data_IF_620742899208
#
_entry.id   IF_620742899208
#
_cell.length_a   1.000
_cell.length_b   1.000
_cell.length_c   1.000
_cell.angle_alpha   90.00
_cell.angle_beta   90.00
_cell.angle_gamma   90.00
#
_symmetry.space_group_name_H-M   'P 1'
#
loop_
_entity.id
_entity.type
_entity.pdbx_description
1 polymer ?
#
# COMPACT_ATOMS: atom_id res chain seq x y z
N UNK A 1 97.35 -29.53 1.86
CA UNK A 1 96.82 -29.49 2.74
C UNK A 1 96.10 -28.07 3.09
N UNK A 2 94.75 -28.26 3.64
CA UNK A 2 93.03 -28.12 3.83
C UNK A 2 93.02 -26.53 3.39
N UNK A 3 92.34 -26.20 2.79
CA UNK A 3 91.17 -25.00 2.73
C UNK A 3 90.37 -25.04 3.97
N UNK A 4 90.53 -23.94 4.82
CA UNK A 4 89.42 -23.35 5.58
C UNK A 4 88.98 -22.04 5.12
N UNK A 5 87.43 -21.66 4.80
CA UNK A 5 86.61 -20.58 4.50
C UNK A 5 85.48 -20.80 4.86
N UNK A 6 85.21 -19.82 6.10
CA UNK A 6 84.34 -18.96 6.05
C UNK A 6 82.81 -19.59 5.94
N UNK A 7 82.00 -19.69 6.62
CA UNK A 7 80.14 -20.78 6.64
C UNK A 7 79.19 -19.02 7.57
N UNK A 8 80.20 -18.25 8.55
CA UNK A 8 79.29 -17.47 9.19
C UNK A 8 78.89 -16.35 8.57
N UNK A 9 79.25 -16.09 7.40
CA UNK A 9 78.09 -14.61 6.27
C UNK A 9 76.75 -14.38 6.47
N UNK A 10 75.86 -16.21 6.39
CA UNK A 10 75.06 -16.37 5.95
C UNK A 10 73.75 -15.95 7.20
N UNK A 11 74.02 -16.35 8.09
CA UNK A 11 73.17 -16.63 9.20
C UNK A 11 72.64 -15.30 9.58
N UNK A 12 73.65 -14.51 10.18
CA UNK A 12 72.85 -12.97 10.16
C UNK A 12 72.26 -12.17 9.73
N UNK A 13 72.79 -12.35 7.97
CA UNK A 13 72.41 -11.65 7.04
C UNK A 13 70.95 -11.88 6.93
N UNK A 14 70.31 -13.24 7.07
CA UNK A 14 68.86 -13.99 7.16
C UNK A 14 68.24 -13.64 8.23
N UNK A 15 68.76 -13.42 9.49
CA UNK A 15 67.88 -12.58 10.81
C UNK A 15 67.71 -11.17 10.86
N UNK A 16 68.78 -10.70 10.28
CA UNK A 16 68.66 -9.24 10.06
C UNK A 16 67.09 -9.18 8.77
N UNK A 17 67.18 -9.79 7.56
CA UNK A 17 66.25 -10.17 6.86
C UNK A 17 64.80 -10.10 7.46
N UNK A 18 64.89 -11.10 8.04
CA UNK A 18 63.49 -12.06 8.87
C UNK A 18 63.11 -10.59 9.68
N UNK A 19 63.95 -9.87 11.04
CA UNK A 19 63.68 -9.24 11.78
C UNK A 19 63.05 -7.86 11.31
N UNK A 20 63.26 -7.28 9.78
CA UNK A 20 63.37 -6.52 8.65
C UNK A 20 61.82 -6.69 8.55
N UNK A 21 61.45 -7.63 7.79
CA UNK A 21 60.02 -7.90 7.09
C UNK A 21 59.28 -7.90 8.23
N UNK A 22 59.65 -8.40 9.36
CA UNK A 22 58.95 -8.64 10.80
C UNK A 22 58.11 -6.79 11.17
N UNK A 23 59.33 -6.00 11.22
CA UNK A 23 59.15 -5.22 11.68
C UNK A 23 58.75 -3.88 10.46
N UNK A 24 58.42 -4.26 9.30
CA UNK A 24 58.27 -3.42 7.97
C UNK A 24 56.24 -4.38 7.83
N UNK A 25 55.78 -5.58 8.41
CA UNK A 25 54.80 -6.01 8.91
C UNK A 25 53.90 -5.50 9.60
N UNK A 26 54.78 -5.04 10.68
CA UNK A 26 54.05 -4.62 11.91
C UNK A 26 53.89 -3.45 11.70
N UNK A 27 54.21 -2.25 10.98
CA UNK A 27 54.44 -0.81 10.67
C UNK A 27 53.48 -0.86 9.55
N UNK A 28 53.23 -1.67 8.59
CA UNK A 28 52.05 -1.47 7.61
C UNK A 28 50.44 -1.99 8.59
N UNK A 29 50.48 -2.89 9.59
CA UNK A 29 50.01 -3.28 10.38
C UNK A 29 49.09 -2.01 11.25
N UNK A 30 50.07 -1.45 11.62
CA UNK A 30 49.98 -0.34 12.33
C UNK A 30 49.15 1.10 11.69
N UNK A 31 49.54 0.75 10.53
CA UNK A 31 49.00 1.85 9.16
C UNK A 31 47.51 1.38 8.92
N UNK A 32 47.56 0.21 8.82
CA UNK A 32 45.95 0.24 8.35
C UNK A 32 45.01 0.05 9.60
N UNK A 33 45.86 -0.07 11.11
CA UNK A 33 44.88 0.15 12.06
C UNK A 33 44.57 1.86 12.18
N UNK A 34 45.57 2.49 12.13
CA UNK A 34 45.08 4.47 12.26
C UNK A 34 44.53 4.56 10.90
N UNK A 35 44.93 4.18 9.82
CA UNK A 35 43.87 4.42 8.54
C UNK A 35 42.49 4.17 8.33
N UNK A 36 42.15 2.63 9.44
CA UNK A 36 41.11 2.54 10.24
C UNK A 36 40.43 3.23 10.82
N UNK A 37 41.36 3.40 12.56
CA UNK A 37 40.66 4.33 13.14
C UNK A 37 40.17 5.59 12.52
N UNK A 38 40.58 6.38 11.84
CA UNK A 38 40.47 7.61 10.78
C UNK A 38 39.14 7.08 10.31
N UNK A 39 39.05 6.15 9.97
CA UNK A 39 37.76 6.09 8.91
C UNK A 39 36.20 6.12 10.27
N UNK A 40 36.70 5.65 11.19
CA UNK A 40 35.36 5.23 12.26
C UNK A 40 35.15 6.92 13.10
N UNK A 41 36.43 7.40 12.93
CA UNK A 41 36.35 9.27 13.56
C UNK A 41 35.00 10.03 12.37
N UNK A 42 35.00 9.83 11.22
CA UNK A 42 34.64 9.64 10.10
C UNK A 42 33.27 9.36 9.42
N UNK A 43 32.76 8.27 10.13
CA UNK A 43 31.85 7.40 9.64
C UNK A 43 30.49 8.48 9.97
N UNK A 44 30.03 9.41 9.06
CA UNK A 44 29.16 10.07 9.25
C UNK A 44 27.53 8.88 9.97
N UNK A 45 26.88 8.90 10.51
CA UNK A 45 25.68 8.72 11.05
C UNK A 45 24.74 8.61 10.46
N UNK A 46 24.51 9.67 9.59
CA UNK A 46 23.50 9.49 8.38
C UNK A 46 22.88 8.57 8.00
N UNK A 47 21.44 8.81 8.19
CA UNK A 47 20.51 7.11 6.93
C UNK A 47 21.24 7.56 5.49
N UNK A 48 21.32 6.38 4.86
CA UNK A 48 21.08 6.48 3.59
C UNK A 48 20.09 7.41 2.97
N UNK A 49 19.92 8.05 2.34
CA UNK A 49 19.18 8.61 1.60
C UNK A 49 18.07 7.55 1.05
N UNK A 50 16.20 7.72 1.56
CA UNK A 50 15.62 7.10 0.85
C UNK A 50 15.72 7.63 -0.69
N UNK A 51 15.54 5.84 -1.27
CA UNK A 51 14.70 5.63 -2.61
C UNK A 51 13.61 6.37 -2.86
N UNK A 52 13.21 6.83 -4.07
CA UNK A 52 11.95 7.69 -4.47
C UNK A 52 10.63 6.59 -3.60
N UNK A 53 10.99 5.09 -4.01
CA UNK A 53 9.47 4.47 -3.73
C UNK A 53 9.66 4.34 -2.30
N UNK A 54 10.54 4.39 -1.80
CA UNK A 54 10.96 4.26 0.03
C UNK A 54 10.40 5.97 0.39
N UNK A 55 10.23 6.64 0.27
CA UNK A 55 9.82 7.86 0.11
C UNK A 55 8.54 7.53 0.23
N UNK A 56 8.13 7.23 -1.06
CA UNK A 56 6.62 7.12 -1.36
C UNK A 56 5.76 6.47 -0.25
N UNK A 57 6.18 4.95 0.10
CA UNK A 57 5.81 4.47 1.26
C UNK A 57 6.14 5.19 2.71
N UNK A 58 7.09 6.01 2.70
CA UNK A 58 7.35 6.56 4.26
C UNK A 58 6.46 7.73 4.25
N UNK A 59 5.56 8.66 3.20
CA UNK A 59 4.75 9.26 2.98
C UNK A 59 3.35 9.03 3.39
N UNK A 60 3.03 7.93 2.69
CA UNK A 60 1.88 6.68 2.93
C UNK A 60 1.75 6.48 4.57
N UNK A 61 3.12 5.95 4.55
CA UNK A 61 2.31 5.59 6.50
C UNK A 61 2.86 6.31 7.32
N UNK A 62 3.13 7.85 7.42
CA UNK A 62 2.90 8.68 8.21
C UNK A 62 1.60 9.30 7.69
N UNK A 63 1.16 9.32 6.73
CA UNK A 63 -0.83 9.76 6.49
C UNK A 63 -1.61 8.99 7.39
N UNK A 64 -1.55 7.82 7.09
CA UNK A 64 -1.85 6.67 7.45
C UNK A 64 -1.96 6.71 9.25
N UNK A 65 -0.45 6.94 9.35
CA UNK A 65 -0.17 6.74 11.27
C UNK A 65 -0.85 8.28 11.68
N UNK A 66 -0.91 9.10 11.41
CA UNK A 66 -1.74 10.11 11.65
C UNK A 66 -3.69 9.50 11.38
N UNK A 67 -3.76 9.31 10.63
CA UNK A 67 -5.58 8.95 10.44
C UNK A 67 -5.81 8.00 11.38
N UNK A 68 -5.13 6.78 11.81
CA UNK A 68 -4.90 5.40 13.00
C UNK A 68 -4.97 6.40 14.14
N UNK A 69 -4.37 7.74 14.87
CA UNK A 69 -4.22 8.63 15.20
C UNK A 69 -5.21 9.03 15.58
N UNK A 70 -5.76 9.83 14.88
CA UNK A 70 -6.87 10.22 14.78
C UNK A 70 -8.34 9.27 15.12
N UNK A 71 -8.30 8.00 14.06
CA UNK A 71 -9.39 6.99 14.87
C UNK A 71 -9.23 6.48 16.10
N UNK A 72 -8.47 6.28 16.39
CA UNK A 72 -8.08 6.00 18.17
C UNK A 72 -8.75 7.11 18.54
N UNK A 73 -8.37 8.48 19.20
CA UNK A 73 -8.26 9.29 20.10
C UNK A 73 -10.15 9.61 19.93
N UNK A 74 -10.61 9.17 18.32
CA UNK A 74 -12.50 9.16 18.60
C UNK A 74 -12.92 8.37 19.20
N UNK A 75 -12.06 7.42 19.61
CA UNK A 75 -13.03 6.25 20.10
C UNK A 75 -13.40 6.57 21.28
N UNK A 76 -12.32 7.50 22.25
CA UNK A 76 -12.84 7.64 23.23
C UNK A 76 -14.30 8.94 23.89
N UNK A 77 -14.86 8.86 22.31
CA UNK A 77 -15.48 10.24 22.64
C UNK A 77 -16.62 9.58 22.52
N UNK A 78 -17.80 10.23 22.93
CA UNK A 78 -19.25 9.55 23.24
C UNK A 78 -20.15 9.89 22.05
N UNK A 79 -20.32 8.83 21.01
CA UNK A 79 -20.28 9.28 19.67
C UNK A 79 -21.95 8.33 19.61
N UNK A 80 -22.48 8.68 18.15
CA UNK A 80 -23.50 7.55 18.07
C UNK A 80 -23.28 6.26 17.32
N UNK A 81 -23.83 5.15 17.87
CA UNK A 81 -22.92 3.64 17.87
C UNK A 81 -22.58 3.42 16.01
N UNK A 82 -23.24 4.18 15.51
CA UNK A 82 -23.11 3.65 14.26
C UNK A 82 -21.82 4.75 13.44
N UNK A 83 -21.59 5.51 14.07
CA UNK A 83 -20.33 6.20 14.00
C UNK A 83 -19.03 6.09 14.61
N UNK A 84 -19.73 5.38 15.43
CA UNK A 84 -18.37 4.36 16.68
C UNK A 84 -18.18 3.11 16.18
N UNK A 85 -19.25 2.36 15.08
CA UNK A 85 -18.55 1.14 14.03
C UNK A 85 -17.78 1.91 13.16
N UNK A 86 -18.20 3.03 12.14
CA UNK A 86 -17.22 3.14 11.24
C UNK A 86 -16.35 3.77 11.39
N UNK A 87 -15.56 4.58 13.10
CA UNK A 87 -14.65 4.86 13.47
C UNK A 87 -13.53 3.73 13.79
N UNK A 88 -14.57 2.56 14.71
CA UNK A 88 -13.95 1.43 14.39
C UNK A 88 -13.16 0.41 13.42
N UNK A 89 -13.94 0.58 12.27
CA UNK A 89 -13.26 0.29 10.90
C UNK A 89 -11.93 1.22 10.66
N UNK A 90 -12.50 2.53 10.41
CA UNK A 90 -11.04 3.05 10.16
C UNK A 90 -9.91 2.97 11.06
N UNK A 91 -9.80 2.63 12.10
CA UNK A 91 -8.81 2.19 12.79
C UNK A 91 -7.93 0.80 13.04
N UNK A 92 -9.11 -0.27 12.66
CA UNK A 92 -8.69 -1.67 11.88
C UNK A 92 -8.02 -1.74 10.44
N UNK A 93 -8.67 -0.63 10.10
CA UNK A 93 -7.81 -0.79 8.36
C UNK A 93 -6.73 0.01 8.65
N UNK A 94 -6.38 1.59 8.81
CA UNK A 94 -5.53 1.84 9.58
C UNK A 94 -4.02 1.25 9.39
N UNK A 95 -4.63 0.25 10.86
CA UNK A 95 -3.68 -0.52 11.53
C UNK A 95 -2.97 -1.47 10.28
N UNK A 96 -3.80 -2.30 9.53
CA UNK A 96 -3.56 -3.41 8.55
C UNK A 96 -2.74 -2.42 7.69
N UNK A 97 -3.17 -1.23 6.86
CA UNK A 97 -2.10 -0.79 6.68
C UNK A 97 -0.86 -0.22 6.64
N UNK A 98 -0.98 0.16 7.56
CA UNK A 98 0.78 0.41 8.30
C UNK A 98 1.47 -0.95 8.51
N UNK A 99 0.99 -2.02 9.13
CA UNK A 99 1.35 -3.50 8.56
C UNK A 99 2.01 -4.07 7.56
N UNK A 100 1.18 -3.62 6.77
CA UNK A 100 1.29 -4.09 5.37
C UNK A 100 2.09 -2.90 4.81
N UNK A 101 2.08 -1.60 4.86
CA UNK A 101 3.42 -0.90 4.27
C UNK A 101 4.52 -1.16 5.20
N UNK A 102 4.96 -2.02 6.25
CA UNK A 102 6.02 -2.12 7.53
C UNK A 102 6.53 -0.90 8.39
N UNK A 103 4.78 0.01 8.63
CA UNK A 103 5.10 0.75 9.38
C UNK A 103 5.88 2.19 9.53
N UNK A 104 5.69 3.09 9.89
CA UNK A 104 6.47 4.39 9.74
C UNK A 104 7.72 3.92 10.19
N UNK A 105 8.76 4.12 9.29
CA UNK A 105 10.43 4.14 9.51
C UNK A 105 10.79 5.41 10.42
N UNK A 106 11.33 4.88 11.10
CA UNK A 106 12.30 6.33 12.02
C UNK A 106 14.17 5.71 12.31
N UNK A 107 14.84 6.47 11.88
CA UNK A 107 16.31 5.89 12.07
C UNK A 107 17.20 5.63 12.93
N UNK A 108 16.32 5.85 14.71
CA UNK A 108 16.67 5.76 15.65
C UNK A 108 15.60 5.68 16.66
N UNK A 109 15.12 4.80 16.82
CA UNK A 109 13.97 5.01 17.51
C UNK A 109 13.36 4.77 19.19
N UNK A 110 15.23 4.42 19.60
CA UNK A 110 15.53 4.33 21.32
C UNK A 110 16.17 5.82 21.17
N UNK A 111 16.19 6.80 20.38
CA UNK A 111 16.70 8.14 20.40
C UNK A 111 18.43 8.46 20.13
N UNK A 112 17.99 9.28 18.97
CA UNK A 112 19.41 10.01 18.09
C UNK A 112 20.61 10.26 18.83
N UNK A 113 21.87 9.21 18.57
CA UNK A 113 23.01 9.77 18.99
C UNK A 113 23.36 10.95 19.16
N UNK A 114 24.16 11.17 19.75
CA UNK A 114 24.73 12.57 20.23
C UNK A 114 25.35 13.66 19.04
N UNK A 115 24.50 14.46 18.47
CA UNK A 115 24.77 15.07 17.35
C UNK A 115 23.91 14.86 16.16
N UNK A 116 23.19 14.13 16.22
CA UNK A 116 22.20 13.73 14.93
C UNK A 116 20.73 13.86 15.77
N UNK A 117 19.73 13.97 15.05
CA UNK A 117 18.31 13.92 15.17
C UNK A 117 17.34 13.25 14.28
N UNK A 118 16.38 12.49 14.67
CA UNK A 118 15.02 11.82 13.80
C UNK A 118 14.43 13.26 13.11
N UNK A 119 14.24 12.60 11.97
CA UNK A 119 13.15 13.60 11.23
C UNK A 119 11.92 13.71 11.66
N UNK A 120 11.65 14.97 11.71
CA UNK A 120 10.35 15.44 12.17
C UNK A 120 9.31 14.99 11.08
N UNK A 121 8.76 13.99 11.78
CA UNK A 121 7.27 13.62 11.29
C UNK A 121 5.51 13.39 12.25
N UNK A 122 5.20 14.18 11.16
CA UNK A 122 3.77 15.04 11.62
C UNK A 122 2.68 13.78 11.70
N UNK A 123 2.65 13.35 12.93
CA UNK A 123 2.09 11.87 13.22
C UNK A 123 1.09 12.16 14.21
N UNK A 124 0.83 13.68 14.76
CA UNK A 124 -0.19 14.19 15.34
C UNK A 124 -1.52 14.67 14.65
N UNK A 125 -2.57 14.02 15.02
CA UNK A 125 -4.03 14.97 14.03
C UNK A 125 -4.13 16.28 15.04
N UNK A 126 -4.16 17.27 13.90
CA UNK A 126 -4.21 18.60 14.14
C UNK A 126 -5.94 19.06 14.81
N UNK A 127 -6.68 18.57 14.34
CA UNK A 127 -8.19 18.11 15.34
C UNK A 127 -8.26 17.15 15.06
N UNK A 128 -9.41 17.01 16.39
CA UNK A 128 -9.83 15.28 16.47
C UNK A 128 -11.31 15.72 16.65
N UNK A 129 -11.97 15.42 15.28
CA UNK A 129 -13.12 15.59 14.78
C UNK A 129 -13.62 14.83 13.95
N UNK A 130 -14.87 13.85 13.51
CA UNK A 130 -15.41 13.10 12.80
C UNK A 130 -14.78 13.99 11.36
N UNK A 131 -15.14 14.82 10.73
CA UNK A 131 -14.86 15.96 9.85
C UNK A 131 -13.34 15.61 9.51
N UNK A 132 -12.66 15.96 10.64
CA UNK A 132 -11.05 15.64 10.58
C UNK A 132 -10.71 14.29 9.70
N UNK A 133 -11.30 13.47 10.21
CA UNK A 133 -11.26 11.98 9.95
C UNK A 133 -12.06 11.53 8.79
N UNK A 134 -12.97 12.17 8.23
CA UNK A 134 -13.45 12.21 6.89
C UNK A 134 -12.51 12.72 6.04
N UNK A 135 -11.98 13.81 6.62
CA UNK A 135 -11.28 14.85 5.30
C UNK A 135 -9.73 13.60 5.03
N UNK A 136 -9.24 13.63 6.14
CA UNK A 136 -7.54 12.58 6.00
C UNK A 136 -8.32 11.15 5.03
N UNK A 137 -8.92 10.52 5.29
CA UNK A 137 -9.85 9.35 4.12
C UNK A 137 -9.75 9.80 2.51
N UNK A 138 -10.14 10.92 2.65
CA UNK A 138 -10.80 11.77 1.45
C UNK A 138 -9.25 12.21 0.38
N UNK A 139 -8.70 12.80 1.44
CA UNK A 139 -7.10 12.91 0.87
C UNK A 139 -6.28 11.69 0.56
N UNK A 140 -5.95 10.65 1.57
CA UNK A 140 -5.54 9.61 1.26
C UNK A 140 -6.22 8.53 0.09
N UNK A 141 -7.31 8.64 -0.24
CA UNK A 141 -7.91 7.93 -1.12
C UNK A 141 -7.65 8.68 -2.85
N UNK A 142 -7.23 10.06 -2.66
CA UNK A 142 -6.80 11.07 -3.90
C UNK A 142 -5.57 11.07 -4.48
N UNK A 143 -4.04 10.93 -3.01
CA UNK A 143 -3.18 11.55 -3.06
C UNK A 143 -2.61 9.72 -3.61
N UNK A 144 -2.99 8.63 -2.89
CA UNK A 144 -2.18 7.37 -3.29
C UNK A 144 -2.59 7.06 -4.77
N UNK A 145 -3.76 7.10 -5.40
CA UNK A 145 -3.56 6.49 -6.79
C UNK A 145 -2.84 7.30 -7.35
N UNK A 146 -2.55 8.77 -7.23
CA UNK A 146 -1.62 9.49 -8.23
C UNK A 146 0.01 9.04 -7.51
N UNK A 147 0.09 8.56 -6.52
CA UNK A 147 1.47 8.47 -6.85
C UNK A 147 2.52 7.30 -7.42
N UNK A 148 2.91 7.27 -8.44
CA UNK A 148 3.95 6.24 -9.12
C UNK A 148 5.09 6.00 -8.80
N UNK A 149 5.61 6.12 -7.73
CA UNK A 149 6.67 5.52 -6.59
C UNK A 149 5.69 4.24 -5.87
N UNK A 150 4.98 5.11 -5.55
CA UNK A 150 3.92 3.58 -5.24
C UNK A 150 3.73 2.48 -5.65
N UNK A 151 3.77 1.30 -4.77
CA UNK A 151 3.02 0.07 -5.43
C UNK A 151 1.49 0.29 -5.88
N UNK A 152 0.92 -0.20 -7.09
CA UNK A 152 -0.28 0.49 -8.11
C UNK A 152 -1.62 -0.31 -6.99
N UNK A 153 -1.07 -1.36 -6.91
CA UNK A 153 -2.40 -2.21 -5.95
C UNK A 153 -2.64 -1.47 -4.87
N UNK A 154 -1.00 -1.78 -3.99
CA UNK A 154 -1.34 -0.98 -2.33
C UNK A 154 -2.05 0.43 -2.32
N UNK A 155 -1.25 0.94 -3.27
CA UNK A 155 -2.33 2.23 -3.33
C UNK A 155 -3.80 2.45 -3.56
N UNK A 156 -4.25 1.91 -4.54
CA UNK A 156 -5.63 1.71 -5.20
C UNK A 156 -6.27 0.54 -3.97
N UNK A 157 -6.21 -0.28 -3.47
CA UNK A 157 -6.07 -0.82 -2.61
C UNK A 157 -6.71 -0.50 -1.09
N UNK A 158 -5.42 0.29 -0.46
CA UNK A 158 -5.58 1.65 0.45
C UNK A 158 -7.15 2.76 0.17
N UNK A 159 -6.82 3.39 -0.81
CA UNK A 159 -7.39 4.37 -1.66
C UNK A 159 -9.24 4.41 -1.87
N UNK A 160 -9.14 2.96 -2.19
CA UNK A 160 -10.68 2.09 -2.67
C UNK A 160 -11.59 2.22 -0.94
N UNK A 161 -10.81 1.27 0.29
CA UNK A 161 -11.47 0.94 1.51
C UNK A 161 -11.10 2.66 2.66
N UNK A 162 -10.44 3.64 1.98
CA UNK A 162 -10.19 4.63 2.36
C UNK A 162 -11.52 5.83 1.70
N UNK A 163 -11.69 5.81 0.65
CA UNK A 163 -13.09 6.14 -0.22
C UNK A 163 -14.28 5.77 0.63
N UNK A 164 -14.55 4.40 0.37
CA UNK A 164 -15.48 4.10 1.25
C UNK A 164 -16.02 4.50 2.35
N UNK A 165 -14.79 3.75 3.45
CA UNK A 165 -14.92 4.82 4.61
C UNK A 165 -15.17 6.28 4.45
N UNK A 166 -14.54 7.01 3.70
CA UNK A 166 -15.25 8.92 3.99
C UNK A 166 -16.61 8.76 3.69
N UNK A 167 -17.40 7.89 2.41
CA UNK A 167 -18.49 7.98 1.84
C UNK A 167 -19.06 7.53 3.15
N UNK A 168 -19.47 6.45 4.07
CA UNK A 168 -19.93 5.88 5.67
C UNK A 168 -20.02 6.93 6.63
N UNK A 169 -18.93 7.83 6.49
CA UNK A 169 -18.75 9.21 7.65
C UNK A 169 -19.50 10.34 6.77
N UNK A 170 -20.33 10.43 5.49
CA UNK A 170 -20.86 11.60 4.79
C UNK A 170 -22.21 11.50 5.54
N UNK A 171 -22.42 12.83 5.23
CA UNK A 171 -23.96 12.69 4.99
C UNK A 171 -24.91 11.76 3.95
N UNK A 172 -26.48 11.47 4.19
CA UNK A 172 -26.76 10.24 3.38
C UNK A 172 -26.93 10.67 2.21
N UNK A 173 -26.93 12.50 2.40
CA UNK A 173 -26.95 12.83 0.75
C UNK A 173 -25.93 13.05 0.16
N UNK A 174 -24.92 12.73 0.78
CA UNK A 174 -23.41 13.75 0.41
C UNK A 174 -22.89 12.02 -0.28
N UNK A 175 -23.57 10.48 0.81
CA UNK A 175 -22.26 9.22 0.50
C UNK A 175 -22.21 9.02 -1.12
N UNK A 176 -22.95 9.03 -1.81
CA UNK A 176 -22.37 8.39 -3.37
C UNK A 176 -21.67 9.50 -4.39
N UNK A 177 -21.97 10.75 -3.82
CA UNK A 177 -21.11 11.38 -4.39
C UNK A 177 -19.48 11.79 -3.67
N UNK A 178 -19.25 11.40 -2.41
CA UNK A 178 -18.33 11.08 -2.00
C UNK A 178 -16.97 10.05 -2.43
N UNK A 179 -18.07 9.08 -3.68
CA UNK A 179 -17.11 7.98 -4.50
C UNK A 179 -16.73 8.62 -5.66
N UNK A 180 -17.72 9.40 -5.98
CA UNK A 180 -16.94 10.27 -7.11
C UNK A 180 -17.92 9.31 -8.38
N UNK A 181 -17.83 10.09 -9.72
CA UNK A 181 -18.55 9.24 -10.90
C UNK A 181 -17.29 8.80 -11.71
N UNK A 182 -16.90 7.66 -11.66
CA UNK A 182 -15.94 7.04 -12.66
C UNK A 182 -15.89 6.66 -14.22
N UNK A 183 -14.70 7.13 -14.41
CA UNK A 183 -14.31 7.38 -15.99
C UNK A 183 -14.33 5.33 -16.83
N UNK A 184 -15.71 5.37 -16.87
CA UNK A 184 -15.87 4.07 -17.37
C UNK A 184 -14.84 3.60 -18.58
N UNK A 185 -14.84 4.53 -19.47
CA UNK A 185 -14.48 4.57 -20.73
C UNK A 185 -12.57 3.75 -20.65
N UNK A 186 -12.38 5.07 -19.68
CA UNK A 186 -10.66 4.42 -19.37
C UNK A 186 -10.90 3.32 -18.78
N UNK A 187 -11.08 3.14 -17.42
CA UNK A 187 -11.25 1.80 -16.55
C UNK A 187 -11.40 0.54 -17.77
N UNK A 188 -12.60 0.74 -18.56
CA UNK A 188 -12.94 -0.66 -19.76
C UNK A 188 -11.35 -0.10 -20.72
N UNK A 189 -10.99 0.24 -21.00
CA UNK A 189 -9.92 0.50 -22.26
C UNK A 189 -8.69 -0.35 -21.33
N UNK A 190 -8.56 -0.09 -19.86
CA UNK A 190 -7.65 -0.78 -19.16
C UNK A 190 -7.27 -2.28 -18.64
N UNK A 191 -9.04 -2.66 -18.45
CA UNK A 191 -9.17 -4.16 -17.90
C UNK A 191 -9.51 -5.01 -18.97
N UNK A 192 -8.56 -5.17 -20.11
CA UNK A 192 -8.81 -5.75 -21.08
C UNK A 192 -8.73 -7.13 -21.46
N UNK A 193 -9.29 -8.01 -20.22
CA UNK A 193 -8.73 -9.75 -20.04
C UNK A 193 -10.00 -10.07 -20.60
N UNK A 194 -10.52 -11.09 -21.18
CA UNK A 194 -11.41 -12.08 -21.53
C UNK A 194 -12.18 -12.68 -20.43
N UNK A 195 -11.18 -12.87 -19.07
CA UNK A 195 -11.32 -13.73 -17.63
C UNK A 195 -12.16 -12.62 -16.92
N UNK A 196 -11.20 -11.40 -17.02
CA UNK A 196 -12.44 -10.40 -16.46
C UNK A 196 -13.34 -10.03 -16.90
N UNK A 197 -13.72 -10.22 -17.99
CA UNK A 197 -14.99 -9.72 -18.58
C UNK A 197 -16.55 -10.86 -18.25
N UNK A 198 -16.05 -12.42 -18.21
CA UNK A 198 -16.42 -13.29 -17.94
C UNK A 198 -17.00 -13.30 -16.38
N UNK A 199 -15.99 -12.86 -16.27
CA UNK A 199 -16.25 -12.82 -14.10
C UNK A 199 -17.40 -11.73 -13.92
N UNK A 200 -16.84 -10.55 -14.13
CA UNK A 200 -17.93 -9.19 -14.14
C UNK A 200 -19.03 -9.23 -14.23
N UNK A 201 -19.25 -10.53 -16.07
CA UNK A 201 -20.35 -10.76 -16.48
C UNK A 201 -21.53 -11.66 -15.56
N UNK A 202 -20.38 -12.84 -14.84
CA UNK A 202 -21.13 -13.21 -14.20
C UNK A 202 -21.30 -13.05 -12.31
N UNK A 203 -20.96 -12.01 -12.24
CA UNK A 203 -21.45 -11.49 -10.97
C UNK A 203 -22.38 -10.78 -11.45
N UNK A 204 -22.48 -9.78 -12.26
CA UNK A 204 -23.48 -9.07 -12.76
C UNK A 204 -24.84 -10.23 -12.78
N UNK A 205 -24.98 -11.08 -13.86
CA UNK A 205 -26.03 -11.86 -13.76
C UNK A 205 -26.58 -12.12 -12.43
N UNK A 206 -25.37 -12.88 -11.56
CA UNK A 206 -25.94 -13.13 -9.97
C UNK A 206 -26.68 -12.37 -9.51
N UNK A 207 -26.05 -10.96 -9.37
CA UNK A 207 -27.06 -10.10 -8.55
C UNK A 207 -28.10 -9.78 -9.23
N UNK A 208 -28.64 -10.13 -10.72
CA UNK A 208 -30.08 -10.23 -11.60
C UNK A 208 -30.71 -11.15 -11.05
N UNK A 209 -30.33 -12.38 -10.48
CA UNK A 209 -30.93 -13.44 -9.87
C UNK A 209 -31.63 -13.12 -8.80
N UNK A 210 -30.26 -12.83 -7.66
CA UNK A 210 -30.38 -12.27 -6.29
C UNK A 210 -31.75 -10.78 -6.24
N UNK A 211 -31.41 -9.85 -7.48
CA UNK A 211 -32.25 -9.20 -7.13
C UNK A 211 -33.90 -9.41 -7.79
N UNK A 212 -34.23 -10.68 -8.65
CA UNK A 212 -34.99 -10.84 -8.88
C UNK A 212 -36.02 -11.80 -7.72
N UNK A 213 -35.39 -12.33 -6.90
CA UNK A 213 -35.99 -12.92 -5.09
C UNK A 213 -36.30 -11.71 -4.53
N UNK A 214 -35.34 -10.91 -4.02
CA UNK A 214 -34.83 -9.75 -3.34
C UNK A 214 -36.53 -9.04 -2.74
N UNK A 215 -37.23 -8.51 -2.18
CA UNK A 215 -38.49 -7.44 -1.69
C UNK A 215 -38.05 -6.42 -3.12
N UNK A 216 -39.15 -5.83 -3.04
CA UNK A 216 -38.78 -4.70 -4.83
C UNK A 216 -38.64 -3.45 -3.41
N UNK A 217 -38.61 -3.52 -2.45
CA UNK A 217 -38.25 -2.29 -1.94
C UNK A 217 -36.84 -2.27 -1.53
N UNK A 218 -36.01 -3.43 -1.31
CA UNK A 218 -35.20 -3.83 -1.57
C UNK A 218 -33.86 -3.62 -3.06
N UNK A 219 -34.89 -3.71 -3.88
CA UNK A 219 -33.96 -3.25 -4.85
C UNK A 219 -33.56 -2.84 -5.81
N UNK A 220 -33.24 -1.64 -5.29
CA UNK A 220 -32.66 -0.45 -5.63
C UNK A 220 -31.18 -0.68 -5.86
N UNK A 221 -30.24 -0.64 -4.70
CA UNK A 221 -29.24 -1.51 -4.41
C UNK A 221 -28.48 -2.25 -5.63
N UNK A 222 -29.22 -3.27 -5.59
CA UNK A 222 -28.78 -4.48 -6.88
C UNK A 222 -28.84 -3.86 -8.58
N UNK A 223 -30.04 -3.66 -8.11
CA UNK A 223 -30.27 -2.56 -9.97
C UNK A 223 -29.23 -1.41 -10.17
N UNK A 224 -28.54 -0.68 -8.98
CA UNK A 224 -27.43 0.44 -9.41
C UNK A 224 -26.39 -0.49 -9.73
N UNK A 225 -25.98 -1.12 -8.50
CA UNK A 225 -25.13 -2.20 -8.91
C UNK A 225 -25.03 -3.01 -10.19
N UNK A 226 -26.30 -4.07 -10.84
CA UNK A 226 -26.18 -4.31 -12.09
C UNK A 226 -25.71 -3.57 -13.18
N UNK A 227 -26.46 -2.02 -12.97
CA UNK A 227 -26.04 -1.13 -14.13
C UNK A 227 -25.01 -0.57 -14.39
N UNK A 228 -23.96 -0.43 -13.10
CA UNK A 228 -22.56 -0.41 -13.00
C UNK A 228 -21.85 -1.56 -14.02
N UNK A 229 -21.97 -2.33 -13.41
CA UNK A 229 -21.78 -3.48 -14.07
C UNK A 229 -21.88 -3.84 -15.36
N UNK A 230 -22.99 -3.89 -16.05
CA UNK A 230 -23.39 -3.70 -17.66
C UNK A 230 -22.28 -2.33 -18.16
N UNK A 231 -22.45 -1.09 -17.35
CA UNK A 231 -21.68 -0.19 -18.09
C UNK A 231 -19.89 -0.21 -18.52
N UNK A 232 -19.74 -0.97 -17.54
CA UNK A 232 -18.42 -1.50 -17.55
C UNK A 232 -18.00 -2.57 -18.37
N UNK A 233 -18.77 -3.42 -18.69
CA UNK A 233 -18.11 -5.25 -19.31
C UNK A 233 -18.57 -4.56 -20.58
N UNK A 234 -19.67 -2.95 -21.19
CA UNK A 234 -20.17 -2.65 -22.76
C UNK A 234 -18.65 -1.92 -22.90
N UNK A 235 -18.14 -1.04 -21.87
CA UNK A 235 -16.99 -0.29 -22.05
C UNK A 235 -15.90 -1.44 -22.52
N UNK A 236 -15.78 -2.46 -22.17
CA UNK A 236 -14.52 -3.22 -22.35
C UNK A 236 -14.76 -3.72 -23.49
N UNK A 237 -15.88 -4.20 -23.67
CA UNK A 237 -16.03 -4.27 -25.38
C UNK A 237 -15.64 -3.72 -26.09
N UNK A 238 -16.03 -2.36 -26.36
CA UNK A 238 -16.15 -1.22 -27.01
C UNK A 238 -14.87 -0.63 -27.39
N UNK A 239 -13.85 -1.08 -26.14
CA UNK A 239 -12.50 -1.04 -26.15
C UNK A 239 -11.57 -1.89 -26.56
N UNK A 240 -12.47 -2.84 -27.31
CA UNK A 240 -11.51 -4.06 -28.07
C UNK A 240 -11.73 -5.47 -27.10
N UNK A 241 -12.18 -5.67 -25.34
CA UNK A 241 -12.01 -6.94 -25.42
C UNK A 241 -13.27 -7.80 -26.27
N UNK A 242 -12.52 -9.02 -26.94
CA UNK A 242 -13.57 -10.07 -27.41
C UNK A 242 -15.01 -10.50 -26.65
N UNK A 243 -16.44 -10.41 -27.11
CA UNK A 243 -16.80 -10.50 -26.79
C UNK A 243 -17.25 -11.76 -25.87
N UNK A 244 -16.97 -12.50 -25.08
CA UNK A 244 -17.43 -13.79 -24.65
C UNK A 244 -18.05 -13.95 -23.80
N UNK A 245 -18.69 -13.06 -23.05
CA UNK A 245 -19.47 -13.41 -22.18
C UNK A 245 -21.07 -14.32 -22.64
N UNK A 246 -21.04 -15.07 -21.27
CA UNK A 246 -21.84 -16.34 -21.33
C UNK A 246 -23.29 -15.70 -21.66
N UNK A 247 -24.07 -16.27 -22.08
CA UNK A 247 -25.73 -16.38 -22.45
C UNK A 247 -26.46 -16.47 -20.99
N UNK A 248 -25.99 -17.53 -20.03
CA UNK A 248 -26.65 -17.39 -18.87
C UNK A 248 -25.64 -18.56 -18.00
N UNK A 249 -25.42 -18.00 -16.75
CA UNK A 249 -24.54 -18.36 -15.36
C UNK A 249 -25.29 -18.78 -14.82
N UNK A 250 -25.30 -20.61 -14.22
CA UNK A 250 -26.13 -20.96 -13.61
C UNK A 250 -26.18 -20.43 -11.70
N UNK A 251 -27.78 -20.29 -11.38
CA UNK A 251 -27.85 -19.54 -10.40
C UNK A 251 -27.26 -19.80 -9.14
N UNK A 252 -26.19 -18.45 -8.63
CA UNK A 252 -25.75 -18.89 -7.22
C UNK A 252 -26.59 -18.54 -5.83
N UNK A 253 -26.09 -19.43 -4.85
CA UNK A 253 -26.31 -18.48 -3.64
C UNK A 253 -26.08 -17.24 -3.75
N UNK A 254 -26.39 -15.99 -2.15
CA UNK A 254 -25.86 -15.02 -1.87
C UNK A 254 -24.80 -14.97 -1.38
N UNK A 255 -24.24 -15.90 -1.48
CA UNK A 255 -23.06 -15.77 -0.53
C UNK A 255 -21.90 -16.15 -1.57
N UNK A 256 -22.43 -16.93 -2.55
CA UNK A 256 -21.52 -17.21 -4.23
C UNK A 256 -21.52 -15.76 -4.54
N UNK A 257 -22.83 -14.88 -4.53
CA UNK A 257 -22.97 -13.71 -4.83
C UNK A 257 -21.58 -12.99 -4.45
N UNK A 258 -21.58 -12.85 -3.34
CA UNK A 258 -20.99 -12.24 -2.09
C UNK A 258 -19.52 -12.30 -3.10
N UNK A 259 -18.83 -13.53 -2.55
CA UNK A 259 -17.95 -13.73 -3.06
C UNK A 259 -17.28 -13.71 -4.61
N UNK A 260 -18.46 -13.91 -5.25
CA UNK A 260 -17.57 -13.68 -6.71
C UNK A 260 -17.39 -12.10 -6.80
N UNK A 261 -18.50 -10.83 -6.07
CA UNK A 261 -17.55 -9.44 -6.05
C UNK A 261 -16.03 -9.18 -5.29
N UNK A 262 -16.19 -10.43 -4.21
CA UNK A 262 -14.69 -9.94 -3.81
C UNK A 262 -13.64 -10.31 -4.52
N UNK A 263 -14.04 -11.56 -5.19
CA UNK A 263 -13.11 -11.94 -6.72
C UNK A 263 -12.87 -10.71 -7.64
N UNK A 264 -13.70 -10.49 -7.80
CA UNK A 264 -14.07 -9.23 -8.72
C UNK A 264 -13.19 -8.15 -8.93
N UNK A 265 -13.25 -7.59 -7.53
CA UNK A 265 -12.91 -6.39 -6.93
C UNK A 265 -11.60 -6.65 -6.65
N UNK A 266 -10.93 -7.83 -6.47
CA UNK A 266 -9.71 -8.35 -6.14
C UNK A 266 -8.84 -8.28 -7.16
N UNK A 267 -9.48 -8.62 -8.49
CA UNK A 267 -8.89 -8.78 -10.04
C UNK A 267 -8.46 -7.37 -10.42
N UNK A 268 -9.96 -6.17 -10.47
CA UNK A 268 -9.55 -5.16 -10.35
C UNK A 268 -8.46 -4.23 -9.69
N UNK A 269 -8.60 -4.28 -8.77
CA UNK A 269 -7.13 -3.74 -7.69
C UNK A 269 -5.74 -4.31 -8.31
N UNK A 270 -5.94 -5.96 -8.84
CA UNK A 270 -4.58 -6.75 -8.87
C UNK A 270 -4.27 -5.93 -10.05
N UNK A 271 -4.93 -5.66 -11.23
CA UNK A 271 -4.67 -4.89 -12.40
C UNK A 271 -4.14 -3.30 -12.36
N UNK A 272 -4.08 -2.72 -10.83
CA UNK A 272 -4.26 -1.37 -10.79
C UNK A 272 -2.09 -1.44 -10.88
N UNK A 273 -1.90 -2.54 -10.66
CA UNK A 273 -0.33 -2.56 -10.63
C UNK A 273 0.17 -1.89 -11.59
N UNK A 274 -0.05 -2.45 -12.88
CA UNK A 274 0.44 -1.67 -14.16
C UNK A 274 -0.28 -0.30 -14.34
N UNK A 275 -1.42 0.22 -13.72
CA UNK A 275 -2.29 1.10 -14.17
C UNK A 275 -1.81 2.84 -13.74
N UNK A 276 -2.12 3.51 -15.00
CA UNK A 276 -1.98 5.03 -14.80
C UNK A 276 -2.41 5.63 -13.53
N UNK A 277 -1.76 6.81 -12.96
CA UNK A 277 -2.85 7.56 -11.99
C UNK A 277 -3.99 7.59 -11.83
N UNK A 278 -4.51 8.24 -13.73
CA UNK A 278 -6.25 7.89 -13.78
C UNK A 278 -6.74 6.92 -14.26
N UNK A 279 -5.92 5.92 -14.73
CA UNK A 279 -6.59 4.86 -14.17
C UNK A 279 -6.58 4.08 -12.82
N UNK A 280 -5.46 4.28 -12.10
CA UNK A 280 -6.15 4.27 -10.80
C UNK A 280 -7.62 4.55 -9.85
N UNK A 281 -6.98 5.68 -10.23
CA UNK A 281 -8.75 6.86 -10.01
C UNK A 281 -10.19 6.68 -9.97
N UNK A 282 -9.89 5.84 -11.58
CA UNK A 282 -11.12 5.39 -12.54
C UNK A 282 -11.63 4.13 -11.42
N UNK A 283 -10.50 2.81 -11.34
CA UNK A 283 -10.70 1.97 -10.47
C UNK A 283 -11.21 2.03 -8.87
N UNK A 284 -10.80 3.49 -8.11
CA UNK A 284 -11.34 3.72 -7.01
C UNK A 284 -12.67 4.06 -6.58
N UNK A 285 -12.95 4.66 -7.98
CA UNK A 285 -14.29 5.92 -7.97
C UNK A 285 -15.08 4.44 -8.06
N UNK A 286 -14.92 3.59 -9.38
CA UNK A 286 -16.02 2.22 -9.43
C UNK A 286 -15.90 1.73 -8.60
N UNK A 287 -14.87 1.10 -7.47
CA UNK A 287 -15.38 0.14 -6.83
C UNK A 287 -15.84 0.57 -5.47
N UNK A 288 -15.71 2.19 -5.07
CA UNK A 288 -16.61 2.73 -4.42
C UNK A 288 -18.36 2.80 -4.34
N UNK A 289 -17.76 3.13 -5.52
CA UNK A 289 -19.50 2.84 -6.23
C UNK A 289 -19.93 1.79 -6.08
N UNK A 290 -19.53 0.94 -6.43
CA UNK A 290 -19.95 -0.91 -6.72
C UNK A 290 -20.00 -1.09 -5.04
N UNK A 291 -19.46 -0.71 -4.14
CA UNK A 291 -19.85 -1.04 -2.65
C UNK A 291 -20.93 -0.17 -2.33
N UNK A 292 -21.12 1.36 -2.93
CA UNK A 292 -22.42 2.12 -2.58
C UNK A 292 -21.51 2.71 -1.07
N UNK A 293 -20.43 2.15 -0.67
CA UNK A 293 -19.95 2.64 0.83
C UNK A 293 -20.15 1.75 1.73
N UNK A 294 -20.70 0.46 1.67
CA UNK A 294 -20.64 -0.41 2.24
C UNK A 294 -19.19 -1.44 2.29
N UNK A 295 -19.17 -2.56 3.62
CA UNK A 295 -18.51 -3.40 4.02
C UNK A 295 -17.60 -3.82 2.90
N UNK A 296 -16.44 -2.92 2.28
CA UNK A 296 -15.46 -4.06 1.58
C UNK A 296 -15.11 -5.44 1.85
N UNK A 297 -14.77 -6.82 1.59
CA UNK A 297 -14.46 -7.58 2.32
C UNK A 297 -12.61 -7.61 1.92
N UNK A 298 -11.88 -8.03 2.46
CA UNK A 298 -10.51 -7.96 2.85
C UNK A 298 -9.80 -7.30 1.20
N UNK A 299 -9.39 -6.96 1.14
CA UNK A 299 -8.86 -5.96 -0.32
C UNK A 299 -7.34 -6.46 -0.47
N UNK A 300 -7.10 -6.50 -1.79
CA UNK A 300 -5.06 -7.74 -1.49
C UNK A 300 -4.16 -6.29 -1.10
N UNK A 301 -3.08 -6.64 0.02
CA UNK A 301 -2.49 -6.21 0.19
C UNK A 301 -2.79 -5.50 1.09
N UNK A 302 -3.86 -5.44 1.86
CA UNK A 302 -4.44 -4.90 3.06
C UNK A 302 -4.83 -6.20 4.32
N UNK A 303 -4.24 -7.33 4.37
CA UNK A 303 -4.81 -8.43 4.84
C UNK A 303 -4.37 -8.64 6.26
N UNK A 304 -5.66 -8.62 6.76
CA UNK A 304 -5.70 -9.75 8.23
C UNK A 304 -4.89 -11.11 7.59
N UNK A 305 -4.13 -11.20 8.38
CA UNK A 305 -3.37 -12.87 8.87
C UNK A 305 -5.11 -13.30 9.06
#
# INVERSE_FOLDING_TARGET
MTNSRSHTKSVVASWLSFVGLSLIAIAIFALVLVVMGTRWEHMSLDPAKPTPTEQARQNAAVTIARTHALAQELQNDALEPAIAAIIGDVATASDQWLTSLGDVWVPWPDGAPEGYSNPELDLTPKEVTVDALRNELIQLSSTLPADTDLDGRIATSISVKARTLAAQLSPDEERESSCRTPDLSRLGSHITGEQTLLRLESARQWLEHDAAITDPAQRQRPEEQIALLTALTENMIDAGTPDSRPALVPPASSEDVTAALTVANAELIGQATQATPEEREATVSFLCLLSAGEHLPALPGTTTK
#
